data_IF_904323829334
#
_entry.id   IF_904323829334
#
_cell.length_a   1.000
_cell.length_b   1.000
_cell.length_c   1.000
_cell.angle_alpha   90.00
_cell.angle_beta   90.00
_cell.angle_gamma   90.00
#
_symmetry.space_group_name_H-M   'P 1'
#
loop_
_entity.id
_entity.type
_entity.pdbx_description
1 polymer ?
#
# COMPACT_ATOMS: atom_id res chain seq x y z
N UNK A 1 9.00 -33.51 -10.31
CA UNK A 1 10.09 -31.97 -9.65
C UNK A 1 10.09 -30.86 -10.65
N UNK A 2 9.15 -30.49 -11.25
CA UNK A 2 9.12 -29.30 -12.69
C UNK A 2 8.00 -28.22 -12.48
N UNK A 3 7.22 -28.32 -12.06
CA UNK A 3 6.06 -27.26 -12.12
C UNK A 3 5.98 -26.06 -11.52
N UNK A 4 6.22 -26.34 -9.84
CA UNK A 4 6.51 -25.33 -9.02
C UNK A 4 7.84 -24.59 -9.00
N UNK A 5 8.93 -25.49 -9.29
CA UNK A 5 10.20 -24.85 -9.58
C UNK A 5 10.08 -23.49 -10.84
N UNK A 6 8.98 -24.05 -11.59
CA UNK A 6 9.28 -22.54 -12.65
C UNK A 6 8.29 -21.60 -12.18
N UNK A 7 7.50 -21.98 -11.55
CA UNK A 7 5.91 -20.93 -10.72
C UNK A 7 7.22 -19.92 -10.15
N UNK A 8 7.68 -20.40 -9.18
CA UNK A 8 8.87 -19.75 -8.09
C UNK A 8 9.71 -19.21 -8.86
N UNK A 9 10.35 -19.28 -10.14
CA UNK A 9 11.12 -18.64 -10.56
C UNK A 9 10.47 -17.30 -11.05
N UNK A 10 9.27 -18.00 -11.97
CA UNK A 10 8.21 -16.90 -12.01
C UNK A 10 8.04 -15.30 -11.36
N UNK A 11 7.58 -16.21 -10.26
CA UNK A 11 7.44 -15.35 -9.26
C UNK A 11 8.52 -14.74 -8.53
N UNK A 12 9.41 -14.99 -8.80
CA UNK A 12 10.69 -13.98 -8.20
C UNK A 12 11.60 -13.57 -9.18
N UNK A 13 11.45 -13.50 -10.50
CA UNK A 13 11.71 -12.17 -11.20
C UNK A 13 10.51 -11.25 -11.42
N UNK A 14 9.21 -11.76 -11.59
CA UNK A 14 7.86 -10.87 -11.12
C UNK A 14 8.46 -9.60 -9.79
N UNK A 15 8.60 -10.13 -8.97
CA UNK A 15 9.12 -9.66 -7.57
C UNK A 15 10.72 -8.76 -7.71
N UNK A 16 11.30 -9.40 -8.51
CA UNK A 16 12.75 -8.52 -8.52
C UNK A 16 12.13 -7.42 -10.15
N UNK A 17 11.25 -7.12 -10.92
CA UNK A 17 10.49 -6.02 -11.42
C UNK A 17 9.78 -4.90 -10.69
N UNK A 18 9.06 -5.12 -9.82
CA UNK A 18 8.51 -4.53 -8.71
C UNK A 18 9.91 -3.71 -8.10
N UNK A 19 10.09 -2.79 -8.42
CA UNK A 19 11.00 -2.08 -8.09
C UNK A 19 10.54 -0.64 -7.09
N UNK A 20 10.68 -0.66 -5.70
CA UNK A 20 10.58 0.44 -5.19
C UNK A 20 11.09 1.56 -6.01
N UNK A 21 10.35 2.81 -6.25
CA UNK A 21 10.72 3.85 -6.94
C UNK A 21 10.68 5.23 -6.10
N UNK A 22 11.68 5.86 -5.42
CA UNK A 22 12.17 6.01 -4.51
C UNK A 22 11.92 7.43 -4.87
N UNK A 23 11.73 8.09 -6.17
CA UNK A 23 11.68 9.85 -7.00
C UNK A 23 9.83 9.69 -6.62
N UNK A 24 9.29 8.68 -6.51
CA UNK A 24 7.97 9.03 -6.21
C UNK A 24 7.43 9.06 -4.93
N UNK A 25 8.27 8.91 -4.39
CA UNK A 25 7.89 8.59 -2.26
C UNK A 25 7.58 10.63 -2.48
N UNK A 26 6.36 10.78 -1.29
CA UNK A 26 6.12 11.70 -0.60
C UNK A 26 5.81 11.61 0.59
N UNK A 27 5.53 12.76 1.40
CA UNK A 27 5.27 12.84 2.59
C UNK A 27 4.45 13.80 2.45
N UNK A 28 2.94 13.30 2.63
CA UNK A 28 1.97 14.84 2.18
C UNK A 28 1.78 15.62 3.69
N UNK A 29 1.74 16.59 3.24
CA UNK A 29 1.69 17.94 4.21
C UNK A 29 1.87 19.16 3.86
N UNK A 30 1.56 20.11 5.07
CA UNK A 30 2.36 21.58 4.95
C UNK A 30 4.12 21.44 4.70
N UNK A 31 4.89 21.52 3.78
CA UNK A 31 5.79 22.17 3.43
C UNK A 31 6.40 20.86 2.26
N UNK A 32 5.70 20.02 2.20
CA UNK A 32 5.89 18.74 1.68
C UNK A 32 4.74 18.85 0.17
N UNK A 33 4.38 17.72 -0.61
CA UNK A 33 3.40 17.20 -1.30
C UNK A 33 1.72 17.67 -0.55
N UNK A 34 1.10 18.54 -0.78
CA UNK A 34 -0.36 18.50 0.13
C UNK A 34 -1.26 19.40 -0.94
N UNK A 35 -2.06 19.27 -0.72
CA UNK A 35 -3.55 19.08 -1.29
C UNK A 35 -4.56 19.11 -0.55
N UNK A 36 -5.56 20.54 -0.86
CA UNK A 36 -6.84 21.11 0.31
C UNK A 36 -8.00 19.94 -0.89
N UNK A 37 -7.81 19.45 -1.50
CA UNK A 37 -8.95 18.60 -1.79
C UNK A 37 -8.14 17.29 -2.27
N UNK A 38 -9.07 16.94 -3.53
CA UNK A 38 -8.91 15.55 -4.48
C UNK A 38 -7.65 15.90 -5.36
N UNK A 39 -7.39 14.91 -5.91
CA UNK A 39 -5.84 15.18 -6.59
C UNK A 39 -6.44 15.75 -8.36
N UNK A 40 -5.91 16.79 -8.77
CA UNK A 40 -6.53 16.95 -10.51
C UNK A 40 -4.97 16.93 -10.76
N UNK A 41 -4.57 15.75 -11.49
CA UNK A 41 -3.37 15.77 -12.08
C UNK A 41 -3.94 15.24 -13.87
N UNK A 42 -5.20 15.45 -14.24
CA UNK A 42 -5.52 14.52 -15.53
C UNK A 42 -5.71 12.83 -15.49
N UNK A 43 -5.49 12.61 -14.42
CA UNK A 43 -5.19 11.04 -14.67
C UNK A 43 -7.41 10.42 -14.36
N UNK A 44 -7.68 9.25 -14.52
CA UNK A 44 -8.97 8.98 -14.73
C UNK A 44 -8.80 7.89 -13.40
N UNK A 45 -9.51 8.12 -11.98
CA UNK A 45 -9.39 7.44 -10.84
C UNK A 45 -10.83 7.42 -10.73
N UNK A 46 -11.86 7.28 -11.33
CA UNK A 46 -13.13 6.72 -11.44
C UNK A 46 -14.06 7.73 -11.15
N UNK A 47 -15.04 7.50 -10.11
CA UNK A 47 -16.15 8.36 -9.36
C UNK A 47 -15.35 9.41 -8.30
N UNK A 48 -14.65 8.97 -7.66
CA UNK A 48 -14.73 9.10 -6.32
C UNK A 48 -13.42 9.92 -6.36
N UNK A 49 -12.75 11.29 -5.29
CA UNK A 49 -12.00 12.45 -5.28
C UNK A 49 -10.71 11.27 -4.70
N UNK A 50 -9.46 11.51 -5.12
CA UNK A 50 -8.43 11.27 -4.02
C UNK A 50 -7.93 12.23 -3.02
N UNK A 51 -7.91 11.67 -1.57
CA UNK A 51 -7.71 12.23 -0.81
C UNK A 51 -6.55 12.36 -0.13
N UNK A 52 -5.66 13.08 -0.42
CA UNK A 52 -3.98 13.01 0.41
C UNK A 52 -4.20 12.71 2.10
N UNK A 53 -4.20 11.73 3.13
CA UNK A 53 -4.11 11.96 4.48
C UNK A 53 -2.23 12.94 4.84
N UNK A 54 -2.47 13.93 5.32
CA UNK A 54 -2.04 14.74 5.77
C UNK A 54 -1.07 14.11 7.21
N UNK A 55 0.34 13.84 6.49
CA UNK A 55 1.30 13.21 8.05
C UNK A 55 1.63 11.71 7.51
N UNK A 56 1.12 11.37 6.63
CA UNK A 56 1.38 10.19 5.95
C UNK A 56 2.25 10.19 4.62
N UNK A 57 3.52 9.27 4.90
CA UNK A 57 4.40 8.76 3.81
C UNK A 57 3.72 7.64 2.70
N UNK A 58 3.73 8.11 1.44
CA UNK A 58 3.41 7.30 0.40
C UNK A 58 4.67 6.67 -0.13
N UNK A 59 4.65 5.74 -0.44
CA UNK A 59 5.63 4.33 -0.99
C UNK A 59 5.29 4.24 -1.93
N UNK A 60 5.92 4.60 -3.04
CA UNK A 60 5.53 4.40 -5.05
C UNK A 60 6.58 3.26 -5.39
N UNK A 61 5.86 2.49 -5.77
CA UNK A 61 6.44 1.32 -6.94
C UNK A 61 6.54 1.44 -8.42
N UNK A 62 7.85 0.79 -8.71
CA UNK A 62 6.99 0.79 -10.84
C UNK A 62 6.14 -0.90 -10.43
N UNK A 63 5.66 -0.09 -11.43
CA UNK A 63 3.90 -1.43 -11.68
C UNK A 63 4.84 -1.95 -13.23
N UNK A 64 4.97 -3.18 -13.24
CA UNK A 64 4.95 -3.81 -14.72
C UNK A 64 3.65 -3.93 -15.10
N UNK A 65 3.40 -3.53 -16.19
CA UNK A 65 2.20 -3.83 -17.32
C UNK A 65 1.54 -2.40 -18.27
N UNK A 66 1.30 -2.37 -18.86
CA UNK A 66 -0.04 -1.32 -19.19
C UNK A 66 -0.81 -1.07 -17.98
N UNK A 67 -0.56 -1.03 -16.57
CA UNK A 67 -0.84 -0.52 -15.76
C UNK A 67 -2.39 0.47 -15.59
N UNK A 68 -1.87 1.64 -16.02
CA UNK A 68 -2.64 2.94 -16.28
C UNK A 68 -4.15 2.84 -17.41
N UNK A 69 -3.92 1.63 -18.25
CA UNK A 69 -5.02 1.26 -19.52
C UNK A 69 -5.57 0.12 -18.46
N UNK A 70 -5.52 -0.86 -17.70
CA UNK A 70 -5.79 -2.03 -17.44
C UNK A 70 -7.21 -1.04 -16.11
N UNK A 71 -5.97 0.03 -15.19
CA UNK A 71 -7.38 -0.14 -14.34
C UNK A 71 -7.46 1.57 -14.45
N UNK A 72 -7.69 2.46 -15.85
CA UNK A 72 -8.55 3.61 -15.99
C UNK A 72 -9.95 3.38 -15.13
N UNK A 73 -9.96 4.27 -14.53
CA UNK A 73 -11.20 4.76 -14.22
C UNK A 73 -11.50 3.74 -12.69
N UNK A 74 -10.37 3.06 -12.25
CA UNK A 74 -10.58 2.41 -10.62
C UNK A 74 -10.35 3.59 -10.02
N UNK A 75 -11.32 3.59 -8.92
CA UNK A 75 -10.82 4.40 -7.73
C UNK A 75 -9.54 3.97 -6.65
N UNK A 76 -9.40 4.92 -6.31
CA UNK A 76 -7.75 4.21 -5.28
C UNK A 76 -8.61 3.28 -4.38
N UNK A 77 -7.95 2.63 -3.79
CA UNK A 77 -7.87 1.79 -3.18
C UNK A 77 -7.59 1.85 -1.81
N UNK A 78 -7.72 1.90 -0.66
CA UNK A 78 -7.12 1.56 1.23
C UNK A 78 -6.56 -0.15 0.89
N UNK A 79 -5.49 -0.06 1.90
CA UNK A 79 -5.71 -1.92 2.81
C UNK A 79 -4.94 -1.51 3.66
N UNK A 80 -5.70 -1.74 4.47
CA UNK A 80 -5.32 -2.03 6.04
C UNK A 80 -4.71 -3.34 5.87
N UNK A 81 -3.65 -3.19 6.78
CA UNK A 81 -2.45 -4.32 7.51
C UNK A 81 -2.32 -4.14 8.83
N UNK A 82 -1.75 -5.39 9.16
CA UNK A 82 -1.06 -5.36 10.58
C UNK A 82 0.13 -4.65 10.59
N UNK A 83 1.18 -4.35 11.28
CA UNK A 83 2.26 -3.90 11.67
C UNK A 83 3.50 -4.43 11.08
N UNK A 84 3.32 -5.83 11.45
CA UNK A 84 4.34 -6.67 11.48
C UNK A 84 4.30 -7.29 9.92
N UNK A 85 3.43 -7.09 9.21
CA UNK A 85 3.06 -7.09 7.71
C UNK A 85 3.40 -6.04 6.66
N UNK A 86 3.59 -4.94 7.06
CA UNK A 86 3.96 -3.94 5.77
C UNK A 86 5.27 -4.26 5.47
N UNK A 87 6.27 -4.75 5.98
CA UNK A 87 7.44 -5.13 5.35
C UNK A 87 7.48 -6.05 4.39
N UNK A 88 6.88 -7.19 4.74
CA UNK A 88 6.41 -8.41 3.69
C UNK A 88 5.55 -7.71 2.64
N UNK A 89 4.86 -6.94 2.96
CA UNK A 89 4.20 -6.49 1.67
C UNK A 89 4.90 -5.46 0.69
N UNK A 90 5.30 -5.02 1.34
CA UNK A 90 7.05 -3.61 1.05
C UNK A 90 7.67 -4.69 -0.38
N UNK A 91 8.31 -5.64 0.53
CA UNK A 91 8.97 -6.41 -0.27
C UNK A 91 8.73 -7.82 -1.05
N UNK A 92 7.27 -7.83 -0.85
CA UNK A 92 6.84 -8.93 -1.64
C UNK A 92 5.29 -9.30 -2.28
N UNK A 93 4.84 -7.84 -2.47
CA UNK A 93 3.60 -7.41 -2.97
C UNK A 93 2.40 -8.00 -1.58
N UNK A 94 1.34 -7.48 -2.05
CA UNK A 94 -0.10 -8.15 -1.58
C UNK A 94 -0.52 -9.77 -1.65
N UNK A 95 -0.83 -10.66 -0.39
CA UNK A 95 -1.27 -11.80 -1.32
C UNK A 95 -2.64 -11.65 -0.90
N UNK A 96 -3.76 -12.56 -1.33
CA UNK A 96 -4.77 -13.19 -1.36
C UNK A 96 -5.16 -13.43 0.47
N UNK A 97 -6.32 -13.05 1.33
CA UNK A 97 -6.77 -13.09 2.44
C UNK A 97 -7.05 -14.56 2.60
N UNK A 98 -6.43 -15.24 3.56
CA UNK A 98 -6.90 -16.36 4.48
C UNK A 98 -8.38 -16.67 4.46
N UNK A 99 -8.81 -15.42 4.82
CA UNK A 99 -10.52 -15.80 4.77
C UNK A 99 -11.46 -14.83 3.71
N UNK A 100 -11.82 -15.30 3.26
CA UNK A 100 -12.64 -15.81 1.98
C UNK A 100 -14.02 -15.62 2.11
N UNK A 101 -14.40 -14.22 2.70
CA UNK A 101 -16.07 -14.39 2.96
C UNK A 101 -16.52 -13.97 1.67
N UNK A 102 -16.17 -13.22 0.40
CA UNK A 102 -16.15 -12.77 -0.78
C UNK A 102 -15.81 -13.40 -1.36
N UNK A 103 -14.62 -14.31 -1.72
CA UNK A 103 -13.95 -15.13 -2.67
C UNK A 103 -12.85 -14.54 -2.47
N UNK A 104 -11.41 -15.86 -3.08
CA UNK A 104 -9.96 -15.27 -2.46
C UNK A 104 -9.78 -14.18 -3.68
N UNK A 105 -9.17 -13.49 -2.68
CA UNK A 105 -8.44 -11.95 -3.20
C UNK A 105 -7.84 -11.12 -2.36
N UNK A 106 -7.82 -10.03 -3.04
CA UNK A 106 -7.00 -8.67 -2.13
C UNK A 106 -8.12 -7.99 -1.86
N UNK A 107 -8.26 -7.88 -0.43
CA UNK A 107 -9.78 -7.11 -0.16
C UNK A 107 -8.68 -5.54 0.11
N UNK A 108 -9.50 -4.87 -0.45
CA UNK A 108 -9.36 -3.35 -0.20
C UNK A 108 -10.55 -2.54 -0.42
N UNK A 109 -10.33 -1.04 -0.24
CA UNK A 109 -11.43 -0.51 0.08
C UNK A 109 -11.31 1.44 -0.24
N UNK A 110 -12.01 2.09 -1.16
CA UNK A 110 -11.73 2.92 -1.62
C UNK A 110 -11.78 4.12 0.33
N UNK A 111 -12.50 3.40 0.77
CA UNK A 111 -12.82 4.37 2.43
C UNK A 111 -11.31 3.99 3.06
N UNK A 112 -10.66 5.23 3.48
CA UNK A 112 -8.99 5.26 4.25
C UNK A 112 -9.47 5.13 6.04
N UNK A 113 -10.68 5.62 5.86
CA UNK A 113 -11.83 5.55 7.47
C UNK A 113 -11.86 4.20 7.83
N UNK A 114 -12.03 3.34 6.62
CA UNK A 114 -12.72 1.78 6.59
C UNK A 114 -11.51 0.91 6.44
N UNK A 115 -10.55 1.38 5.87
CA UNK A 115 -8.92 0.56 6.03
C UNK A 115 -8.18 1.19 7.52
N UNK A 116 -8.57 2.21 7.57
CA UNK A 116 -7.94 1.90 8.90
C UNK A 116 -8.50 1.63 10.65
N UNK A 117 -9.27 1.07 9.86
CA UNK A 117 -9.93 0.70 11.49
C UNK A 117 -9.23 -0.63 12.37
N UNK A 118 -8.98 -0.31 13.34
CA UNK A 118 -7.84 -1.50 14.08
C UNK A 118 -8.19 -3.04 13.38
N UNK A 119 -9.20 -3.48 13.46
CA UNK A 119 -9.67 -4.68 12.80
C UNK A 119 -8.67 -5.31 11.90
N UNK A 120 -8.42 -4.28 10.89
CA UNK A 120 -7.90 -4.23 9.23
C UNK A 120 -6.07 -3.42 10.18
N UNK A 121 -6.16 -2.76 9.90
CA UNK A 121 -4.99 -1.59 10.32
C UNK A 121 -4.60 -1.81 11.88
N UNK A 122 -4.09 -2.85 12.24
CA UNK A 122 -3.58 -2.70 13.84
C UNK A 122 -2.60 -2.02 14.19
N UNK A 123 -3.19 -1.66 15.16
CA UNK A 123 -1.97 0.00 15.68
C UNK A 123 -0.99 -1.12 16.65
N UNK A 124 0.30 -0.58 16.15
CA UNK A 124 1.49 -1.50 16.78
C UNK A 124 1.82 -0.08 17.69
N UNK A 125 1.94 -0.57 19.28
CA UNK A 125 3.08 0.47 20.13
C UNK A 125 4.56 0.07 20.18
N UNK A 126 5.19 1.03 19.35
CA UNK A 126 6.64 0.72 19.85
C UNK A 126 7.33 2.01 21.19
N UNK A 127 7.40 1.34 22.08
CA UNK A 127 8.18 1.74 23.25
C UNK A 127 9.65 2.41 22.96
N UNK A 128 9.97 3.20 24.05
CA UNK A 128 10.81 4.21 23.87
C UNK A 128 12.02 3.43 23.68
N UNK A 129 12.41 2.13 24.34
CA UNK A 129 13.52 1.10 24.58
C UNK A 129 13.88 0.40 22.90
N UNK A 130 12.61 0.36 22.41
CA UNK A 130 12.55 0.06 21.04
C UNK A 130 12.42 0.80 19.67
N UNK A 131 12.78 2.14 20.47
CA UNK A 131 13.11 2.78 18.92
C UNK A 131 14.23 2.74 18.27
N UNK A 132 14.02 2.91 17.29
CA UNK A 132 15.27 2.32 16.52
C UNK A 132 15.59 3.06 15.27
N UNK A 133 16.54 3.72 14.84
CA UNK A 133 16.86 5.13 13.57
C UNK A 133 16.01 4.67 12.67
N UNK A 134 14.80 3.52 12.65
CA UNK A 134 13.61 3.65 11.56
C UNK A 134 12.14 4.02 12.06
N UNK A 135 11.98 3.82 13.15
CA UNK A 135 11.45 3.98 14.11
C UNK A 135 10.84 4.62 15.61
N UNK A 136 10.47 5.77 15.44
CA UNK A 136 10.46 6.50 17.27
C UNK A 136 9.60 5.99 18.01
N UNK A 137 9.63 6.16 19.08
CA UNK A 137 8.51 5.51 20.02
C UNK A 137 6.93 6.23 19.45
N UNK A 138 6.15 5.83 19.99
CA UNK A 138 4.68 6.07 19.38
C UNK A 138 3.64 4.56 18.69
N UNK A 139 2.49 4.98 18.46
CA UNK A 139 1.44 4.55 17.92
C UNK A 139 1.41 4.54 16.23
N UNK A 140 1.21 3.45 15.85
CA UNK A 140 1.54 3.58 14.30
C UNK A 140 0.38 2.41 13.91
N UNK A 141 0.03 2.94 13.21
CA UNK A 141 -1.08 2.22 11.68
C UNK A 141 -0.76 1.86 10.58
N UNK A 142 -0.74 0.88 10.43
CA UNK A 142 -0.23 0.79 8.46
C UNK A 142 -1.83 0.47 7.64
N UNK A 143 -1.78 1.00 6.30
CA UNK A 143 -3.02 0.46 5.47
C UNK A 143 -2.49 1.54 4.18
#
# INVERSE_FOLDING_TARGET
MGRDLKKLFEKQEFRAKIKLNPQWNRKYGPGHTYWTGALHDGRDRGPHGYFCPTGWTRYAFNVIDNYDEKFKGWCFCYHGTKFEFGLAILLSGLAPARAAQHGSGIYASPSIIYAAHPRYAGIKQIPETDSNGYFKAGQYAQF
#
